data_IF_297506800483
#
_entry.id   IF_297506800483
#
_cell.length_a   1.000
_cell.length_b   1.000
_cell.length_c   1.000
_cell.angle_alpha   90.00
_cell.angle_beta   90.00
_cell.angle_gamma   90.00
#
_symmetry.space_group_name_H-M   'P 1'
#
loop_
_entity.id
_entity.type
_entity.pdbx_description
1 polymer ?
#
# COMPACT_ATOMS: atom_id res chain seq x y z
N UNK A 1 24.48 -29.42 -4.31
CA UNK A 1 25.54 -29.19 -2.80
C UNK A 1 24.95 -27.67 -2.22
N UNK A 2 24.25 -26.36 -2.78
CA UNK A 2 23.90 -25.69 -2.63
C UNK A 2 22.29 -25.11 -2.05
N UNK A 3 21.59 -26.11 -2.70
CA UNK A 3 20.18 -26.26 -2.10
C UNK A 3 20.43 -27.08 -0.72
N UNK A 4 21.02 -27.80 -0.39
CA UNK A 4 21.10 -28.52 1.03
C UNK A 4 21.73 -27.72 2.16
N UNK A 5 22.55 -27.13 1.53
CA UNK A 5 23.15 -25.72 2.53
C UNK A 5 21.77 -24.47 2.93
N UNK A 6 21.13 -24.27 1.93
CA UNK A 6 19.74 -23.40 2.00
C UNK A 6 18.82 -24.11 2.70
N UNK A 7 18.39 -25.10 3.13
CA UNK A 7 17.15 -25.30 4.07
C UNK A 7 15.94 -25.55 3.39
N UNK A 8 15.59 -23.86 4.82
CA UNK A 8 13.70 -24.10 4.18
C UNK A 8 13.79 -22.71 4.20
N UNK A 9 15.28 -22.13 3.37
CA UNK A 9 15.36 -20.38 2.76
C UNK A 9 14.32 -20.74 1.76
N UNK A 10 13.24 -19.80 1.73
CA UNK A 10 12.92 -19.15 0.98
C UNK A 10 13.16 -17.80 -0.23
N UNK A 11 13.67 -18.20 -1.15
CA UNK A 11 13.82 -16.56 -1.83
C UNK A 11 12.61 -15.93 -2.43
N UNK A 12 12.54 -14.29 -2.89
CA UNK A 12 11.79 -13.95 -3.69
C UNK A 12 12.86 -12.48 -4.24
N UNK A 13 12.01 -12.74 -5.42
CA UNK A 13 12.36 -11.07 -6.07
C UNK A 13 11.18 -10.15 -5.93
N UNK A 14 11.70 -9.14 -5.54
CA UNK A 14 10.81 -7.73 -5.02
C UNK A 14 10.90 -6.65 -5.52
N UNK A 15 10.34 -5.64 -5.80
CA UNK A 15 10.29 -4.15 -6.21
C UNK A 15 9.46 -3.44 -5.20
N UNK A 16 10.49 -3.17 -4.34
CA UNK A 16 9.62 -1.84 -3.46
C UNK A 16 9.83 -0.46 -3.94
N UNK A 17 8.78 -0.14 -3.60
CA UNK A 17 8.85 1.62 -3.71
C UNK A 17 8.80 2.76 -2.12
N UNK A 18 10.31 2.78 -1.93
CA UNK A 18 10.17 3.70 -1.22
C UNK A 18 10.23 5.45 -0.82
N UNK A 19 9.25 5.56 -0.61
CA UNK A 19 8.80 7.33 -0.43
C UNK A 19 10.00 8.01 1.24
N UNK A 20 10.44 9.12 0.39
CA UNK A 20 11.19 10.26 1.53
C UNK A 20 10.28 10.78 2.12
N UNK A 21 9.49 10.78 2.90
CA UNK A 21 8.49 12.02 3.18
C UNK A 21 8.20 11.80 4.99
N UNK A 22 8.53 13.01 5.86
CA UNK A 22 9.06 13.25 7.00
C UNK A 22 8.36 12.79 8.23
N UNK A 23 6.72 13.10 7.50
CA UNK A 23 5.39 12.96 8.36
C UNK A 23 4.82 11.45 8.05
N UNK A 24 5.42 10.48 7.14
CA UNK A 24 4.63 8.86 7.73
C UNK A 24 4.56 8.73 8.98
N UNK A 25 3.89 7.97 9.49
CA UNK A 25 3.49 7.22 10.29
C UNK A 25 3.72 5.99 10.65
N UNK A 26 4.36 5.11 11.74
CA UNK A 26 4.28 3.43 11.61
C UNK A 26 3.30 2.42 10.99
N UNK A 27 2.35 3.10 10.89
CA UNK A 27 0.63 2.18 10.68
C UNK A 27 0.13 2.91 9.98
N UNK A 28 -0.88 2.13 8.98
CA UNK A 28 -1.68 3.16 8.02
C UNK A 28 -2.98 3.54 9.01
N UNK A 29 -2.79 4.77 9.09
CA UNK A 29 -4.27 5.44 9.93
C UNK A 29 -5.25 5.92 9.01
N UNK A 30 -6.35 5.79 9.74
CA UNK A 30 -7.64 6.54 8.60
C UNK A 30 -7.87 7.85 9.23
N UNK A 31 -7.91 8.80 8.48
CA UNK A 31 -8.44 10.12 8.96
C UNK A 31 -9.65 10.67 7.91
N UNK A 32 -10.42 9.23 7.44
CA UNK A 32 -11.50 9.30 6.84
C UNK A 32 -11.45 9.90 5.19
N UNK A 33 -10.15 9.61 4.93
CA UNK A 33 -9.11 10.52 3.28
C UNK A 33 -9.89 9.43 2.17
N UNK A 34 -9.60 10.34 1.27
CA UNK A 34 -10.24 9.59 -0.28
C UNK A 34 -9.23 10.55 -1.44
N UNK A 35 -8.68 9.83 -2.63
CA UNK A 35 -8.27 10.12 -3.51
C UNK A 35 -9.18 9.67 -5.09
N UNK A 36 -9.24 10.42 -6.11
CA UNK A 36 -9.33 10.30 -7.52
C UNK A 36 -8.56 10.39 -8.20
N UNK A 37 -8.20 9.34 -9.13
CA UNK A 37 -7.04 9.33 -10.02
C UNK A 37 -7.92 9.83 -11.50
N UNK A 38 -7.06 11.13 -11.77
CA UNK A 38 -7.11 11.78 -12.99
C UNK A 38 -7.14 11.40 -14.55
N UNK A 39 -6.16 10.11 -14.52
CA UNK A 39 -6.14 9.54 -15.98
C UNK A 39 -5.02 10.19 -16.73
N UNK A 40 -4.61 11.01 -15.91
CA UNK A 40 -3.53 11.77 -16.94
C UNK A 40 -2.10 11.51 -16.90
N UNK A 41 -1.74 10.03 -16.55
CA UNK A 41 -0.37 9.62 -16.30
C UNK A 41 -0.70 8.85 -17.97
N UNK A 42 0.51 9.36 -18.90
CA UNK A 42 0.96 8.47 -20.10
C UNK A 42 1.18 6.94 -19.34
N UNK A 43 0.30 6.42 -20.81
CA UNK A 43 -0.01 4.90 -20.38
C UNK A 43 -0.69 4.12 -19.71
N UNK A 44 -0.91 4.81 -18.32
CA UNK A 44 -1.93 4.24 -17.71
C UNK A 44 -3.29 5.09 -17.29
N UNK A 45 -4.07 5.61 -18.29
CA UNK A 45 -4.65 6.41 -18.30
C UNK A 45 -6.16 5.85 -17.56
N UNK A 46 -6.28 4.68 -17.70
CA UNK A 46 -7.80 3.64 -16.83
C UNK A 46 -7.56 3.30 -15.32
N UNK A 47 -6.35 3.09 -15.13
CA UNK A 47 -5.90 3.24 -13.63
C UNK A 47 -4.33 3.59 -12.87
N UNK A 48 -4.38 3.57 -11.96
CA UNK A 48 -2.55 4.04 -11.23
C UNK A 48 -2.77 2.82 -10.13
N UNK A 49 -1.24 1.75 -10.28
CA UNK A 49 -1.02 0.74 -9.67
C UNK A 49 0.09 1.65 -8.92
N UNK A 50 -0.24 1.99 -7.12
CA UNK A 50 0.84 2.23 -6.48
C UNK A 50 1.66 0.84 -6.17
N UNK A 51 1.07 -0.03 -5.62
CA UNK A 51 1.52 -0.85 -4.97
C UNK A 51 0.63 -2.24 -5.07
N UNK A 52 0.88 -3.29 -4.82
CA UNK A 52 -0.27 -4.85 -4.83
C UNK A 52 -1.88 -4.56 -4.10
N UNK A 53 -1.62 -3.48 -3.22
CA UNK A 53 -2.97 -3.69 -2.34
C UNK A 53 -3.96 -2.13 -3.28
N UNK A 54 -3.30 -1.28 -3.94
CA UNK A 54 -3.96 0.23 -4.21
C UNK A 54 -3.55 0.19 -5.63
N UNK A 55 -4.72 -0.05 -6.32
CA UNK A 55 -5.00 -0.27 -7.28
C UNK A 55 -6.50 0.66 -8.13
N UNK A 56 -6.03 1.99 -8.38
CA UNK A 56 -7.32 2.98 -8.17
C UNK A 56 -7.36 3.61 -9.50
N UNK A 57 -8.75 2.96 -10.00
CA UNK A 57 -9.42 3.01 -11.63
C UNK A 57 -9.53 4.79 -11.13
N UNK A 58 -9.28 5.38 -12.70
CA UNK A 58 -9.96 6.35 -13.35
C UNK A 58 -10.91 7.08 -12.91
N UNK A 59 -11.20 8.41 -12.28
CA UNK A 59 -12.56 8.79 -12.18
C UNK A 59 -13.48 8.45 -10.78
N UNK A 60 -13.05 7.18 -9.76
CA UNK A 60 -13.04 6.85 -9.07
C UNK A 60 -12.63 7.47 -7.76
N UNK A 61 -13.87 7.90 -7.00
CA UNK A 61 -13.12 7.93 -5.32
C UNK A 61 -12.90 6.28 -4.62
N UNK A 62 -11.16 6.78 -4.46
CA UNK A 62 -10.72 5.45 -3.63
C UNK A 62 -10.18 5.79 -2.59
N UNK A 63 -10.82 5.26 -1.02
CA UNK A 63 -10.46 5.47 0.26
C UNK A 63 -9.15 5.16 0.38
N UNK A 64 -8.07 5.90 0.83
CA UNK A 64 -6.92 5.48 1.50
C UNK A 64 -6.50 5.90 3.14
N UNK A 65 -5.57 4.82 3.53
CA UNK A 65 -5.34 5.95 4.75
C UNK A 65 -4.13 7.10 4.64
N UNK A 66 -3.76 7.38 5.57
CA UNK A 66 -3.15 8.60 5.72
C UNK A 66 -1.64 8.90 5.03
N UNK A 67 -0.80 7.42 5.37
CA UNK A 67 0.59 7.60 4.51
C UNK A 67 0.35 7.34 3.36
N UNK A 68 -0.82 7.00 2.18
CA UNK A 68 -1.24 6.82 1.00
C UNK A 68 -1.11 8.10 0.35
N UNK A 69 -2.53 8.61 1.25
CA UNK A 69 -2.58 10.16 1.19
C UNK A 69 -1.38 10.99 0.90
N UNK A 70 -0.33 10.59 1.49
CA UNK A 70 0.70 11.99 1.51
C UNK A 70 1.20 11.19 0.54
N UNK A 71 1.59 10.08 0.35
CA UNK A 71 2.58 9.71 -0.95
C UNK A 71 1.91 10.12 -2.22
N UNK A 72 0.32 10.15 -2.36
CA UNK A 72 0.24 10.72 -3.52
C UNK A 72 0.52 12.26 -3.52
N UNK A 73 -0.05 13.19 -2.32
CA UNK A 73 -0.07 14.35 -2.34
C UNK A 73 1.21 15.25 -1.96
N UNK A 74 2.25 14.60 -1.65
CA UNK A 74 3.73 15.26 -1.04
C UNK A 74 4.86 15.13 -2.17
N UNK A 75 4.18 14.38 -3.13
CA UNK A 75 5.31 13.68 -4.34
C UNK A 75 5.05 14.22 -5.85
N UNK A 76 5.74 13.63 -6.67
CA UNK A 76 5.33 14.04 -8.39
C UNK A 76 4.06 13.75 -8.78
N UNK A 77 3.41 12.71 -8.43
CA UNK A 77 1.87 12.17 -8.45
C UNK A 77 1.14 13.42 -7.89
N UNK A 78 0.93 14.22 -7.26
CA UNK A 78 -0.10 15.31 -6.84
C UNK A 78 -0.91 15.47 -7.82
N UNK A 79 -0.41 16.15 -8.64
CA UNK A 79 -0.64 16.85 -10.41
C UNK A 79 -1.61 15.72 -10.86
N UNK A 80 -1.67 14.22 -10.47
CA UNK A 80 -2.40 13.27 -11.48
C UNK A 80 -4.03 12.80 -10.44
N UNK A 81 -3.71 13.46 -9.39
CA UNK A 81 -5.10 12.97 -8.41
C UNK A 81 -5.72 14.22 -7.45
N UNK A 82 -7.06 14.12 -7.64
CA UNK A 82 -7.83 14.96 -6.57
C UNK A 82 -7.78 14.21 -5.03
N UNK A 83 -7.90 15.25 -3.82
CA UNK A 83 -7.71 14.55 -2.71
C UNK A 83 -9.23 14.95 -2.16
N UNK A 84 -9.82 14.26 -1.59
CA UNK A 84 -10.90 14.55 -0.44
C UNK A 84 -10.35 14.06 0.85
N UNK A 85 -11.21 14.54 2.01
CA UNK A 85 -10.97 14.46 3.78
C UNK A 85 -9.72 15.87 4.07
N UNK A 86 -10.01 15.95 5.03
CA UNK A 86 -8.94 16.24 5.70
C UNK A 86 -8.12 15.96 7.05
N UNK A 87 -7.48 16.74 7.69
CA UNK A 87 -6.72 15.35 9.27
C UNK A 87 -7.12 16.08 10.21
N UNK A 88 -7.92 16.60 10.45
CA UNK A 88 -9.01 16.96 11.74
C UNK A 88 -9.60 15.56 12.67
N UNK A 89 -10.21 14.86 12.29
CA UNK A 89 -10.32 13.50 12.23
C UNK A 89 -9.69 12.00 12.44
N UNK A 90 -8.98 11.14 13.49
CA UNK A 90 -8.99 10.36 13.19
C UNK A 90 -9.72 9.48 13.82
N UNK A 91 -9.91 8.15 12.52
CA UNK A 91 -10.88 6.98 13.32
C UNK A 91 -10.45 6.05 13.24
N UNK A 92 -8.96 5.56 13.52
CA UNK A 92 -8.08 4.56 14.14
C UNK A 92 -7.46 3.99 12.93
N UNK A 93 -7.19 2.80 12.72
CA UNK A 93 -6.43 1.95 12.10
C UNK A 93 -7.23 1.76 10.40
N UNK A 94 -6.93 2.04 9.37
CA UNK A 94 -7.42 1.91 8.15
C UNK A 94 -7.13 0.25 8.12
N UNK A 95 -8.25 -0.28 7.99
CA UNK A 95 -8.92 -1.26 7.35
C UNK A 95 -7.69 -1.92 6.43
N UNK A 96 -7.17 -3.54 6.61
CA UNK A 96 -6.63 -4.33 5.14
C UNK A 96 -5.35 -3.27 4.88
N UNK A 97 -4.42 -2.92 5.75
CA UNK A 97 -2.87 -2.36 4.94
C UNK A 97 -1.55 -3.13 6.03
N UNK A 98 -0.80 -3.58 5.44
CA UNK A 98 0.15 -3.88 5.41
C UNK A 98 0.60 -5.20 6.38
N UNK A 99 -0.41 -6.09 6.79
CA UNK A 99 0.29 -7.01 8.03
C UNK A 99 0.20 -8.32 7.23
N UNK A 100 0.50 -8.57 6.10
CA UNK A 100 0.01 -10.10 5.38
C UNK A 100 1.56 -9.67 4.65
N UNK A 101 2.21 -10.78 4.64
CA UNK A 101 3.99 -11.29 3.82
C UNK A 101 3.31 -11.09 2.43
N UNK A 102 3.86 -10.29 1.40
CA UNK A 102 3.10 -9.81 0.52
C UNK A 102 3.95 -11.14 -1.03
N UNK A 103 4.45 -11.89 -0.64
CA UNK A 103 4.85 -13.03 -1.02
C UNK A 103 4.43 -14.68 -1.08
N UNK A 104 3.65 -14.64 0.31
CA UNK A 104 2.44 -15.75 0.64
C UNK A 104 1.87 -16.68 -0.64
N UNK A 105 2.42 -17.52 -1.29
CA UNK A 105 1.61 -18.33 -2.00
C UNK A 105 0.81 -19.47 -1.13
N UNK A 106 -0.71 -19.60 -0.59
CA UNK A 106 -0.99 -20.17 0.22
C UNK A 106 -0.63 -21.44 1.16
N UNK A 107 -0.96 -20.31 2.39
CA UNK A 107 -0.96 -20.98 3.68
C UNK A 107 -1.78 -22.29 3.57
N UNK A 108 -0.84 -23.41 3.86
CA UNK A 108 -1.13 -24.75 3.82
C UNK A 108 -2.22 -24.93 5.56
N UNK A 109 -3.12 -25.08 5.40
CA UNK A 109 -3.96 -25.10 6.57
C UNK A 109 -3.57 -25.11 7.96
N UNK A 110 -2.22 -26.29 8.06
CA UNK A 110 -1.89 -25.98 9.17
C UNK A 110 -0.83 -25.80 9.87
N UNK A 111 -0.22 -24.01 9.37
CA UNK A 111 1.03 -23.64 9.60
C UNK A 111 0.20 -22.67 10.88
N UNK A 112 0.00 -23.08 12.38
CA UNK A 112 -0.54 -21.77 13.33
C UNK A 112 0.49 -21.09 13.61
N UNK A 113 0.29 -19.86 12.77
CA UNK A 113 0.71 -18.29 12.49
C UNK A 113 0.29 -17.69 14.59
N UNK A 114 1.46 -17.69 15.06
CA UNK A 114 1.52 -17.44 16.74
C UNK A 114 2.15 -15.80 16.06
N UNK A 115 0.64 -15.15 16.53
CA UNK A 115 0.67 -13.63 16.28
C UNK A 115 1.59 -13.66 17.99
N UNK A 116 2.52 -12.68 18.10
CA UNK A 116 3.26 -12.19 19.60
C UNK A 116 2.66 -10.66 19.00
N UNK A 117 1.69 -10.42 20.54
CA UNK A 117 1.81 -8.75 21.18
C UNK A 117 2.59 -7.96 21.35
#
# INVERSE_FOLDING_TARGET
ALAKRLGNIQFYSGTYRLFKLPLLEPACEDYGQAVIYRGTIEHNRHRFILDKHHIIDHGRTFPVCGNTWRMLHDTRFSKHFEFVGNWDRHHGIFDGCGTNLPFTLHVDPDIEVANCC
#
